data_IF_558425922855
#
_entry.id   IF_558425922855
#
_cell.length_a   1.000
_cell.length_b   1.000
_cell.length_c   1.000
_cell.angle_alpha   90.00
_cell.angle_beta   90.00
_cell.angle_gamma   90.00
#
_symmetry.space_group_name_H-M   'P 1'
#
loop_
_entity.id
_entity.type
_entity.pdbx_description
1 polymer ?
2 branched ?
3 non-polymer ?
4 non-polymer ?
5 non-polymer ?
6 non-polymer ?
7 water ?
#
# COMPACT_ATOMS: atom_id res chain seq x y z
N UNK A 5 -12.57 18.90 -17.55
CA UNK A 5 -12.63 18.23 -18.87
C UNK A 5 -12.54 16.71 -18.68
N UNK A 6 -13.35 15.95 -19.43
CA UNK A 6 -13.37 14.50 -19.31
C UNK A 6 -12.09 13.91 -19.85
N UNK A 7 -11.62 12.87 -19.21
CA UNK A 7 -10.44 12.17 -19.68
C UNK A 7 -10.82 10.71 -19.85
N UNK A 8 -10.14 10.01 -20.75
CA UNK A 8 -10.44 8.64 -21.05
C UNK A 8 -9.58 7.78 -20.15
N UNK A 9 -10.17 6.79 -19.54
CA UNK A 9 -9.40 5.91 -18.64
C UNK A 9 -9.62 4.45 -18.97
N UNK A 10 -8.59 3.63 -18.81
CA UNK A 10 -8.72 2.21 -19.07
C UNK A 10 -8.32 1.48 -17.80
N UNK A 11 -9.32 0.95 -17.10
CA UNK A 11 -9.10 0.21 -15.83
C UNK A 11 -9.21 -1.28 -16.03
N UNK A 12 -8.62 -2.04 -15.08
CA UNK A 12 -8.78 -3.45 -15.05
C UNK A 12 -10.27 -3.85 -15.02
N UNK A 13 -11.04 -3.14 -14.22
CA UNK A 13 -12.47 -3.35 -14.15
C UNK A 13 -13.10 -2.35 -15.11
N UNK A 14 -13.53 -2.87 -16.25
CA UNK A 14 -14.18 -2.03 -17.27
C UNK A 14 -15.55 -1.55 -16.85
N UNK A 15 -16.07 -2.03 -15.73
CA UNK A 15 -17.37 -1.60 -15.18
C UNK A 15 -17.26 -0.89 -13.82
N UNK A 16 -16.06 -0.41 -13.52
CA UNK A 16 -15.82 0.24 -12.26
C UNK A 16 -16.73 1.46 -12.09
N UNK A 17 -16.96 1.80 -10.85
CA UNK A 17 -17.84 2.93 -10.53
C UNK A 17 -17.23 4.23 -10.96
N UNK A 18 -18.08 5.20 -11.12
CA UNK A 18 -17.52 6.45 -11.57
C UNK A 18 -16.52 7.10 -10.60
N UNK A 19 -16.73 6.95 -9.29
CA UNK A 19 -15.81 7.47 -8.32
C UNK A 19 -14.42 6.74 -8.43
N UNK A 20 -14.50 5.48 -8.77
CA UNK A 20 -13.29 4.64 -8.90
C UNK A 20 -12.52 5.11 -10.12
N UNK A 21 -13.25 5.35 -11.22
CA UNK A 21 -12.64 5.89 -12.42
C UNK A 21 -12.09 7.26 -12.14
N UNK A 22 -12.82 8.12 -11.41
CA UNK A 22 -12.33 9.44 -11.03
C UNK A 22 -11.05 9.37 -10.22
N UNK A 23 -10.96 8.42 -9.30
CA UNK A 23 -9.75 8.29 -8.51
C UNK A 23 -8.56 8.06 -9.40
N UNK A 24 -8.70 7.17 -10.35
CA UNK A 24 -7.65 6.85 -11.31
C UNK A 24 -7.22 8.12 -12.07
N UNK A 25 -8.21 8.81 -12.61
CA UNK A 25 -7.97 10.06 -13.34
C UNK A 25 -7.31 11.14 -12.49
N UNK A 26 -7.72 11.24 -11.23
CA UNK A 26 -7.17 12.20 -10.30
C UNK A 26 -5.68 11.95 -10.15
N UNK A 27 -5.31 10.69 -9.91
CA UNK A 27 -3.89 10.37 -9.71
C UNK A 27 -3.08 10.60 -10.99
N UNK A 28 -3.69 10.34 -12.14
CA UNK A 28 -2.99 10.52 -13.41
C UNK A 28 -2.55 11.98 -13.54
N UNK A 29 -3.43 12.89 -13.17
CA UNK A 29 -3.09 14.28 -13.23
C UNK A 29 -2.17 14.74 -12.09
N UNK A 30 -2.60 14.47 -10.86
CA UNK A 30 -1.93 14.92 -9.65
C UNK A 30 -0.46 14.47 -9.57
N UNK A 31 -0.16 13.29 -10.07
CA UNK A 31 1.18 12.71 -9.91
C UNK A 31 2.29 13.51 -10.54
N UNK A 32 1.97 14.37 -11.51
CA UNK A 32 3.03 15.21 -12.10
C UNK A 32 3.11 16.59 -11.44
N UNK A 33 2.43 16.77 -10.32
CA UNK A 33 2.39 18.05 -9.63
C UNK A 33 2.73 17.91 -8.15
N UNK A 34 2.74 16.68 -7.62
CA UNK A 34 3.05 16.45 -6.21
C UNK A 34 3.31 14.95 -6.02
N UNK A 35 3.72 14.63 -4.82
CA UNK A 35 3.73 13.23 -4.38
C UNK A 35 2.94 13.23 -3.08
N UNK A 36 1.85 12.48 -3.09
CA UNK A 36 1.04 12.33 -1.88
C UNK A 36 1.71 11.50 -0.81
N UNK A 37 1.48 11.87 0.44
CA UNK A 37 1.98 11.07 1.56
C UNK A 37 0.95 10.09 2.05
N UNK A 38 1.37 8.83 2.13
CA UNK A 38 0.55 7.75 2.66
C UNK A 38 1.10 7.15 3.93
N UNK A 39 0.20 6.56 4.74
CA UNK A 39 0.62 5.98 6.00
C UNK A 39 -0.31 4.82 6.37
N UNK A 40 0.28 3.66 6.66
CA UNK A 40 -0.48 2.49 7.08
C UNK A 40 -1.07 2.76 8.46
N UNK A 41 -2.29 2.34 8.67
CA UNK A 41 -2.98 2.51 9.94
C UNK A 41 -3.02 3.97 10.37
N UNK A 42 -3.16 4.85 9.40
CA UNK A 42 -3.03 6.31 9.67
C UNK A 42 -3.88 6.77 10.86
N UNK A 43 -5.16 6.43 10.87
CA UNK A 43 -6.04 6.88 11.98
C UNK A 43 -6.48 5.76 12.93
N UNK A 44 -5.87 4.60 12.83
CA UNK A 44 -6.20 3.48 13.71
C UNK A 44 -5.06 3.10 14.64
N UNK A 45 -3.84 3.55 14.39
CA UNK A 45 -2.72 3.26 15.25
C UNK A 45 -1.80 4.48 15.36
N UNK A 46 -1.43 4.84 16.59
CA UNK A 46 -0.49 5.91 16.74
C UNK A 46 0.03 5.98 18.16
N UNK A 47 1.25 6.48 18.28
CA UNK A 47 1.90 6.71 19.57
C UNK A 47 1.28 7.86 20.35
N UNK A 48 0.64 8.80 19.67
CA UNK A 48 0.07 10.01 20.30
C UNK A 48 -1.43 10.19 20.18
N UNK A 49 -2.13 9.19 19.67
CA UNK A 49 -3.56 9.36 19.50
C UNK A 49 -4.28 8.77 20.71
N UNK A 50 -5.41 9.38 21.06
CA UNK A 50 -6.22 8.90 22.17
C UNK A 50 -7.51 8.24 21.76
N UNK A 51 -7.83 8.21 20.46
CA UNK A 51 -9.02 7.54 19.94
C UNK A 51 -8.54 6.85 18.66
N UNK A 52 -8.97 5.60 18.43
CA UNK A 52 -8.64 4.87 17.18
C UNK A 52 -9.85 4.76 16.28
N UNK A 53 -10.76 5.70 16.45
CA UNK A 53 -12.01 5.77 15.74
C UNK A 53 -11.94 6.44 14.39
N UNK A 54 -10.74 6.80 13.95
CA UNK A 54 -10.60 7.34 12.63
C UNK A 54 -10.47 8.86 12.56
N UNK A 55 -10.47 9.50 13.73
CA UNK A 55 -10.44 10.96 13.81
C UNK A 55 -9.09 11.57 14.14
N UNK A 56 -8.10 10.78 14.49
CA UNK A 56 -6.78 11.24 14.87
C UNK A 56 -5.68 10.49 14.18
N UNK A 57 -4.51 11.10 14.08
CA UNK A 57 -3.34 10.37 13.61
C UNK A 57 -2.06 11.00 14.17
N UNK A 58 -0.99 10.23 14.19
CA UNK A 58 0.29 10.74 14.60
C UNK A 58 0.74 11.77 13.58
N UNK A 59 0.36 11.57 12.33
CA UNK A 59 0.71 12.55 11.29
C UNK A 59 0.09 13.91 11.59
N UNK A 60 -1.17 13.88 11.93
CA UNK A 60 -1.93 15.09 12.22
C UNK A 60 -1.30 15.80 13.44
N UNK A 61 -0.95 15.04 14.44
CA UNK A 61 -0.35 15.60 15.67
C UNK A 61 1.06 16.16 15.44
N UNK A 62 1.74 15.66 14.40
CA UNK A 62 3.07 16.13 14.01
C UNK A 62 3.03 17.35 13.11
N UNK A 63 2.12 17.40 12.14
CA UNK A 63 2.16 18.44 11.13
C UNK A 63 0.88 19.20 10.90
N UNK A 64 -0.24 18.83 11.53
CA UNK A 64 -1.49 19.54 11.38
C UNK A 64 -2.43 19.13 10.26
N UNK A 65 -2.08 18.03 9.60
CA UNK A 65 -2.92 17.45 8.57
C UNK A 65 -2.72 15.92 8.58
N UNK A 66 -3.72 15.22 8.09
CA UNK A 66 -3.63 13.80 7.86
C UNK A 66 -2.87 13.48 6.58
N UNK A 67 -2.38 12.25 6.54
CA UNK A 67 -1.85 11.70 5.29
C UNK A 67 -2.95 11.80 4.23
N UNK A 68 -2.55 11.93 2.96
CA UNK A 68 -3.51 11.88 1.89
C UNK A 68 -3.99 10.49 1.57
N UNK A 69 -3.10 9.52 1.72
CA UNK A 69 -3.37 8.15 1.37
C UNK A 69 -3.33 7.33 2.68
N UNK A 70 -4.41 6.58 2.90
CA UNK A 70 -4.65 5.81 4.08
C UNK A 70 -4.51 4.33 3.76
N UNK A 71 -3.52 3.67 4.33
CA UNK A 71 -3.30 2.26 4.12
C UNK A 71 -3.86 1.39 5.24
N UNK A 72 -4.47 0.30 4.83
CA UNK A 72 -4.93 -0.76 5.73
C UNK A 72 -4.67 -2.12 5.05
N UNK A 73 -5.19 -3.19 5.62
CA UNK A 73 -4.90 -4.51 5.11
C UNK A 73 -6.04 -5.45 5.30
N UNK A 74 -5.95 -6.58 4.62
CA UNK A 74 -6.96 -7.61 4.79
C UNK A 74 -6.97 -8.22 6.17
N UNK A 75 -5.95 -7.97 6.95
CA UNK A 75 -5.96 -8.34 8.38
C UNK A 75 -7.09 -7.62 9.13
N UNK A 76 -7.73 -6.63 8.51
CA UNK A 76 -8.89 -5.93 9.08
C UNK A 76 -10.21 -6.32 8.37
N UNK A 77 -10.16 -7.31 7.47
CA UNK A 77 -11.29 -7.68 6.63
C UNK A 77 -11.65 -9.15 6.68
N UNK A 78 -10.64 -10.00 6.54
CA UNK A 78 -10.81 -11.43 6.49
C UNK A 78 -10.66 -11.99 7.88
N UNK A 79 -11.59 -12.86 8.26
CA UNK A 79 -11.59 -13.46 9.60
C UNK A 79 -10.23 -14.09 9.80
N UNK A 80 -9.67 -13.97 10.98
CA UNK A 80 -10.27 -13.41 12.20
C UNK A 80 -10.15 -11.91 12.45
N UNK A 81 -9.79 -11.17 11.42
CA UNK A 81 -9.67 -9.73 11.49
C UNK A 81 -8.84 -9.27 12.67
N UNK A 82 -7.64 -9.84 12.77
CA UNK A 82 -6.72 -9.52 13.87
C UNK A 82 -6.48 -8.02 14.06
N UNK A 83 -6.48 -7.24 12.97
CA UNK A 83 -6.20 -5.81 13.07
C UNK A 83 -7.44 -4.97 13.29
N UNK A 84 -8.61 -5.62 13.41
CA UNK A 84 -9.86 -5.00 13.71
C UNK A 84 -10.56 -4.38 12.53
N UNK A 85 -11.87 -4.24 12.61
CA UNK A 85 -12.61 -3.62 11.52
C UNK A 85 -12.13 -2.19 11.23
N UNK A 86 -12.29 -1.78 9.98
CA UNK A 86 -11.88 -0.46 9.52
C UNK A 86 -12.94 0.27 8.71
N UNK A 87 -14.14 -0.28 8.62
CA UNK A 87 -15.20 0.34 7.83
C UNK A 87 -15.43 1.80 8.26
N UNK A 88 -15.56 1.99 9.56
CA UNK A 88 -15.85 3.34 10.06
C UNK A 88 -14.71 4.31 9.74
N UNK A 89 -13.50 3.86 9.90
CA UNK A 89 -12.32 4.73 9.74
C UNK A 89 -12.09 5.02 8.25
N UNK A 90 -12.35 4.05 7.39
CA UNK A 90 -12.26 4.27 5.97
C UNK A 90 -13.29 5.30 5.59
N UNK A 91 -14.51 5.14 6.14
CA UNK A 91 -15.57 6.09 5.81
C UNK A 91 -15.19 7.52 6.21
N UNK A 92 -14.58 7.67 7.38
CA UNK A 92 -14.15 8.99 7.86
C UNK A 92 -13.06 9.53 6.94
N UNK A 93 -12.12 8.66 6.53
CA UNK A 93 -11.09 9.13 5.61
C UNK A 93 -11.65 9.60 4.29
N UNK A 94 -12.59 8.85 3.72
CA UNK A 94 -13.18 9.16 2.46
C UNK A 94 -13.99 10.45 2.56
N UNK A 95 -14.68 10.62 3.68
CA UNK A 95 -15.47 11.86 3.90
C UNK A 95 -14.58 13.10 3.94
N UNK A 96 -13.32 12.95 4.31
CA UNK A 96 -12.39 14.08 4.31
C UNK A 96 -11.61 14.16 2.99
N UNK A 97 -12.00 13.36 2.01
CA UNK A 97 -11.44 13.39 0.67
C UNK A 97 -10.16 12.58 0.53
N UNK A 98 -9.87 11.74 1.50
CA UNK A 98 -8.68 10.91 1.45
C UNK A 98 -8.81 9.78 0.44
N UNK A 99 -7.67 9.13 0.17
CA UNK A 99 -7.57 7.99 -0.73
C UNK A 99 -7.21 6.75 0.08
N UNK A 100 -7.86 5.62 -0.21
CA UNK A 100 -7.79 4.38 0.59
C UNK A 100 -7.03 3.32 -0.17
N UNK A 101 -6.08 2.68 0.48
CA UNK A 101 -5.43 1.54 -0.15
C UNK A 101 -5.36 0.39 0.86
N UNK A 102 -5.55 -0.82 0.39
CA UNK A 102 -5.59 -2.03 1.22
C UNK A 102 -4.67 -3.08 0.64
N UNK A 103 -3.71 -3.50 1.46
CA UNK A 103 -2.84 -4.62 1.11
C UNK A 103 -3.40 -5.92 1.64
N UNK A 104 -2.76 -6.96 1.25
CA UNK A 104 -3.29 -8.32 1.54
C UNK A 104 -2.34 -9.30 2.23
N UNK A 105 -2.25 -9.29 3.56
CA UNK A 105 -1.49 -10.28 4.27
C UNK A 105 -2.45 -11.49 4.56
N UNK A 106 -2.83 -12.21 3.53
CA UNK A 106 -3.70 -13.36 3.64
C UNK A 106 -2.98 -14.49 4.39
N UNK A 107 -3.74 -15.21 5.18
CA UNK A 107 -3.24 -16.46 5.77
C UNK A 107 -2.87 -17.46 4.67
N UNK A 108 -2.12 -18.51 5.05
CA UNK A 108 -1.66 -19.49 4.10
C UNK A 108 -2.79 -20.51 3.91
N UNK A 109 -3.36 -20.60 2.71
CA UNK A 109 -4.53 -21.47 2.51
C UNK A 109 -4.24 -22.94 2.72
N UNK A 110 -2.98 -23.34 2.62
CA UNK A 110 -2.57 -24.73 2.78
C UNK A 110 -2.45 -25.15 4.25
N UNK A 111 -2.17 -24.18 5.09
CA UNK A 111 -1.86 -24.48 6.51
C UNK A 111 -2.59 -23.65 7.52
N UNK A 112 -3.60 -22.87 7.13
CA UNK A 112 -4.23 -21.97 8.09
C UNK A 112 -5.02 -22.66 9.24
N UNK A 113 -5.37 -23.94 9.09
CA UNK A 113 -6.01 -24.63 10.18
C UNK A 113 -4.98 -25.04 11.26
N UNK A 114 -3.69 -24.84 11.00
CA UNK A 114 -2.63 -25.32 11.90
C UNK A 114 -2.11 -24.21 12.79
N UNK A 115 -2.76 -23.03 12.77
CA UNK A 115 -2.30 -21.91 13.57
C UNK A 115 -2.12 -22.26 15.05
N UNK A 116 -1.09 -21.67 15.66
CA UNK A 116 -0.82 -21.88 17.08
C UNK A 116 0.53 -21.31 17.46
N UNK A 117 1.51 -21.78 16.73
CA UNK A 117 2.89 -21.35 16.91
C UNK A 117 3.23 -20.43 15.70
N UNK A 118 3.21 -19.13 15.94
CA UNK A 118 3.54 -18.14 14.88
C UNK A 118 4.89 -18.56 14.25
N UNK A 119 5.06 -18.50 12.93
CA UNK A 119 4.10 -17.99 11.96
C UNK A 119 3.20 -19.01 11.24
N UNK A 120 3.06 -20.20 11.78
CA UNK A 120 2.31 -21.23 11.08
C UNK A 120 0.91 -20.73 10.69
N UNK A 121 0.58 -20.99 9.43
CA UNK A 121 -0.75 -20.64 8.90
C UNK A 121 -0.97 -19.19 8.48
N UNK A 122 0.01 -18.32 8.72
CA UNK A 122 -0.10 -16.89 8.36
C UNK A 122 0.58 -16.56 7.07
N UNK A 123 0.56 -15.30 6.62
CA UNK A 123 1.32 -14.92 5.44
C UNK A 123 2.77 -15.36 5.49
N UNK A 124 3.31 -15.34 6.72
CA UNK A 124 4.73 -15.59 6.97
C UNK A 124 5.11 -17.04 7.06
N UNK A 125 4.10 -17.90 6.98
CA UNK A 125 4.34 -19.32 6.88
C UNK A 125 4.78 -19.53 5.43
N UNK A 126 6.05 -19.85 5.25
CA UNK A 126 6.65 -19.96 3.90
C UNK A 126 6.27 -21.19 3.10
N UNK A 127 5.51 -22.09 3.68
CA UNK A 127 5.07 -23.31 2.99
C UNK A 127 4.47 -22.92 1.66
N UNK A 128 4.99 -23.37 0.54
CA UNK A 128 4.40 -22.93 -0.73
C UNK A 128 2.91 -23.31 -0.83
N UNK A 129 2.09 -22.32 -1.21
CA UNK A 129 0.69 -22.54 -1.26
C UNK A 129 0.05 -21.95 -2.53
N UNK A 130 0.86 -21.61 -3.52
CA UNK A 130 0.32 -21.10 -4.78
C UNK A 130 -0.28 -22.21 -5.62
N UNK A 131 0.53 -23.23 -5.90
CA UNK A 131 0.06 -24.34 -6.73
C UNK A 131 -1.21 -24.99 -6.16
N UNK A 132 -1.26 -25.19 -4.83
CA UNK A 132 -2.38 -25.90 -4.25
C UNK A 132 -3.57 -25.02 -4.00
N UNK A 133 -3.47 -23.74 -4.31
CA UNK A 133 -4.58 -22.79 -4.06
C UNK A 133 -5.29 -22.36 -5.33
N UNK A 134 -4.70 -22.59 -6.49
CA UNK A 134 -5.36 -22.29 -7.76
C UNK A 134 -6.45 -23.36 -8.02
N UNK A 135 -7.39 -23.07 -8.91
CA UNK A 135 -8.42 -24.07 -9.21
C UNK A 135 -7.79 -25.43 -9.56
N UNK A 136 -8.34 -26.48 -8.97
CA UNK A 136 -7.82 -27.84 -9.13
C UNK A 136 -7.05 -28.23 -7.90
N UNK A 137 -6.46 -27.22 -7.23
CA UNK A 137 -5.70 -27.48 -6.01
C UNK A 137 -6.59 -27.68 -4.81
N UNK A 138 -6.09 -28.46 -3.86
CA UNK A 138 -6.84 -28.89 -2.72
C UNK A 138 -7.31 -27.76 -1.84
N UNK A 139 -6.57 -26.65 -1.85
CA UNK A 139 -6.82 -25.52 -0.97
C UNK A 139 -7.47 -24.33 -1.66
N UNK A 140 -7.85 -24.49 -2.93
CA UNK A 140 -8.59 -23.45 -3.64
C UNK A 140 -9.84 -22.97 -2.86
N UNK A 141 -10.62 -23.83 -2.24
CA UNK A 141 -11.75 -23.33 -1.45
C UNK A 141 -11.36 -22.42 -0.28
N UNK A 142 -10.19 -22.64 0.29
CA UNK A 142 -9.73 -21.81 1.40
C UNK A 142 -9.41 -20.37 0.89
N UNK A 143 -8.65 -20.27 -0.18
CA UNK A 143 -8.34 -19.00 -0.78
C UNK A 143 -9.63 -18.30 -1.18
N UNK A 144 -10.57 -19.07 -1.76
CA UNK A 144 -11.85 -18.48 -2.17
C UNK A 144 -12.61 -17.91 -0.99
N UNK A 145 -12.53 -18.49 0.20
CA UNK A 145 -13.21 -17.95 1.36
C UNK A 145 -12.62 -16.58 1.69
N UNK A 146 -11.28 -16.45 1.59
CA UNK A 146 -10.68 -15.14 1.83
C UNK A 146 -11.24 -14.12 0.84
N UNK A 147 -11.23 -14.49 -0.42
CA UNK A 147 -11.62 -13.58 -1.46
C UNK A 147 -13.11 -13.24 -1.33
N UNK A 148 -13.91 -14.21 -0.94
CA UNK A 148 -15.34 -13.93 -0.68
C UNK A 148 -15.51 -12.84 0.34
N UNK A 149 -14.73 -12.89 1.42
CA UNK A 149 -14.80 -11.90 2.47
C UNK A 149 -14.31 -10.51 2.02
N UNK A 150 -13.24 -10.49 1.24
CA UNK A 150 -12.79 -9.23 0.63
C UNK A 150 -13.92 -8.65 -0.24
N UNK A 151 -14.57 -9.48 -1.04
CA UNK A 151 -15.61 -9.01 -1.95
C UNK A 151 -16.83 -8.49 -1.18
N UNK A 152 -17.25 -9.23 -0.16
CA UNK A 152 -18.41 -8.80 0.60
C UNK A 152 -18.10 -7.46 1.25
N UNK A 153 -16.88 -7.32 1.77
CA UNK A 153 -16.47 -6.07 2.39
C UNK A 153 -16.51 -4.92 1.38
N UNK A 154 -15.90 -5.14 0.24
CA UNK A 154 -15.87 -4.08 -0.79
C UNK A 154 -17.29 -3.71 -1.22
N UNK A 155 -18.10 -4.71 -1.47
CA UNK A 155 -19.45 -4.52 -1.98
C UNK A 155 -20.40 -3.79 -1.04
N UNK A 156 -20.03 -3.72 0.22
CA UNK A 156 -20.86 -3.02 1.20
C UNK A 156 -20.18 -1.78 1.68
N UNK A 157 -19.00 -1.41 1.15
CA UNK A 157 -18.23 -0.28 1.62
C UNK A 157 -18.78 1.00 1.00
N UNK A 158 -19.73 1.61 1.71
CA UNK A 158 -20.52 2.69 1.12
C UNK A 158 -20.48 3.97 1.95
N UNK A 159 -20.51 5.08 1.26
CA UNK A 159 -20.52 6.39 1.91
C UNK A 159 -21.95 6.66 2.40
N UNK A 160 -22.18 7.84 2.97
CA UNK A 160 -23.50 8.17 3.54
C UNK A 160 -24.61 8.30 2.48
N UNK A 161 -24.22 8.46 1.22
CA UNK A 161 -25.19 8.54 0.17
C UNK A 161 -25.41 7.18 -0.47
N UNK A 162 -24.80 6.12 0.08
CA UNK A 162 -24.97 4.78 -0.45
C UNK A 162 -24.08 4.43 -1.65
N UNK A 163 -23.09 5.27 -1.95
CA UNK A 163 -22.19 5.01 -3.06
C UNK A 163 -20.90 4.36 -2.57
N UNK A 164 -20.46 3.43 -3.41
CA UNK A 164 -19.24 2.63 -3.08
C UNK A 164 -18.04 3.54 -2.94
N UNK A 165 -17.20 3.23 -1.97
CA UNK A 165 -15.94 3.91 -1.74
C UNK A 165 -14.82 3.23 -2.51
N UNK A 166 -14.10 3.94 -3.38
CA UNK A 166 -12.99 3.29 -4.08
C UNK A 166 -11.85 2.92 -3.16
N UNK A 167 -11.18 1.84 -3.56
CA UNK A 167 -10.04 1.34 -2.79
C UNK A 167 -8.98 0.86 -3.79
N UNK A 168 -7.72 1.18 -3.52
CA UNK A 168 -6.58 0.66 -4.29
C UNK A 168 -6.16 -0.64 -3.58
N UNK A 169 -6.52 -1.76 -4.17
CA UNK A 169 -6.32 -3.08 -3.58
C UNK A 169 -5.04 -3.68 -4.10
N UNK A 170 -4.09 -3.94 -3.18
CA UNK A 170 -2.70 -4.29 -3.50
C UNK A 170 -2.52 -5.78 -3.15
N UNK A 171 -2.49 -6.64 -4.18
CA UNK A 171 -2.49 -8.09 -4.00
C UNK A 171 -1.09 -8.72 -3.98
N UNK A 172 -0.91 -9.69 -3.10
CA UNK A 172 0.28 -10.54 -3.08
C UNK A 172 1.57 -9.78 -3.24
N UNK A 173 1.78 -8.82 -2.36
CA UNK A 173 2.93 -7.94 -2.43
C UNK A 173 4.24 -8.60 -2.04
N UNK A 174 5.31 -7.89 -2.37
CA UNK A 174 6.66 -8.28 -1.96
C UNK A 174 6.98 -9.67 -2.48
N UNK A 175 6.51 -9.95 -3.68
CA UNK A 175 6.47 -11.29 -4.18
C UNK A 175 7.79 -11.75 -4.81
N UNK A 176 8.72 -10.81 -4.96
CA UNK A 176 10.04 -11.17 -5.44
C UNK A 176 10.97 -11.60 -4.29
N UNK A 177 10.44 -11.66 -3.10
CA UNK A 177 11.16 -12.28 -1.98
C UNK A 177 10.42 -13.58 -1.60
N UNK A 178 10.91 -14.30 -0.60
CA UNK A 178 10.37 -15.60 -0.27
C UNK A 178 9.89 -15.70 1.17
N UNK A 179 9.62 -14.57 1.80
CA UNK A 179 9.06 -14.57 3.15
C UNK A 179 7.59 -14.79 3.23
N UNK A 180 6.90 -14.68 2.10
CA UNK A 180 5.48 -14.99 2.07
C UNK A 180 5.20 -16.27 1.27
N UNK A 181 4.00 -16.87 1.44
CA UNK A 181 3.70 -18.14 0.79
C UNK A 181 3.47 -18.03 -0.72
N UNK A 182 3.38 -16.81 -1.25
CA UNK A 182 3.20 -16.57 -2.65
C UNK A 182 4.47 -16.04 -3.30
N UNK A 183 5.58 -16.19 -2.56
CA UNK A 183 6.85 -15.64 -2.99
C UNK A 183 7.59 -16.43 -4.04
N UNK A 184 8.84 -16.03 -4.25
CA UNK A 184 9.54 -16.48 -5.42
C UNK A 184 10.18 -17.86 -5.27
N UNK A 185 10.31 -18.35 -4.06
CA UNK A 185 10.72 -19.75 -3.88
C UNK A 185 9.51 -20.64 -3.79
N UNK A 186 8.32 -20.03 -3.75
CA UNK A 186 7.07 -20.71 -3.60
C UNK A 186 6.27 -20.87 -4.87
N UNK A 187 6.73 -20.27 -5.95
CA UNK A 187 5.98 -20.29 -7.20
C UNK A 187 6.89 -20.00 -8.35
N UNK A 188 6.60 -20.59 -9.50
CA UNK A 188 7.20 -20.12 -10.73
C UNK A 188 6.58 -18.77 -11.08
N UNK A 189 7.23 -17.98 -11.90
CA UNK A 189 6.62 -16.72 -12.35
C UNK A 189 5.23 -16.92 -12.91
N UNK A 190 5.02 -17.93 -13.75
CA UNK A 190 3.70 -18.16 -14.30
C UNK A 190 2.66 -18.47 -13.24
N UNK A 191 3.04 -19.29 -12.26
CA UNK A 191 2.13 -19.66 -11.19
C UNK A 191 1.72 -18.40 -10.39
N UNK A 192 2.69 -17.53 -10.14
CA UNK A 192 2.39 -16.27 -9.43
C UNK A 192 1.41 -15.43 -10.27
N UNK A 193 1.69 -15.30 -11.56
CA UNK A 193 0.79 -14.54 -12.42
C UNK A 193 -0.61 -15.14 -12.40
N UNK A 194 -0.74 -16.46 -12.45
CA UNK A 194 -2.03 -17.10 -12.43
C UNK A 194 -2.73 -16.80 -11.08
N UNK A 195 -1.98 -16.86 -9.99
CA UNK A 195 -2.58 -16.56 -8.68
C UNK A 195 -3.18 -15.15 -8.66
N UNK A 196 -2.42 -14.18 -9.19
CA UNK A 196 -2.87 -12.77 -9.20
C UNK A 196 -4.10 -12.61 -10.12
N UNK A 197 -4.00 -13.14 -11.33
CA UNK A 197 -5.09 -13.01 -12.31
C UNK A 197 -6.35 -13.75 -11.83
N UNK A 198 -6.17 -14.97 -11.31
CA UNK A 198 -7.29 -15.73 -10.80
C UNK A 198 -8.03 -14.91 -9.76
N UNK A 199 -7.27 -14.25 -8.89
CA UNK A 199 -7.82 -13.54 -7.72
C UNK A 199 -8.58 -12.30 -8.16
N UNK A 200 -7.98 -11.55 -9.07
CA UNK A 200 -8.63 -10.35 -9.65
C UNK A 200 -9.91 -10.79 -10.34
N UNK A 201 -9.81 -11.81 -11.18
CA UNK A 201 -11.01 -12.33 -11.85
C UNK A 201 -12.10 -12.76 -10.89
N UNK A 202 -11.70 -13.41 -9.80
CA UNK A 202 -12.66 -13.90 -8.86
C UNK A 202 -13.38 -12.69 -8.24
N UNK A 203 -12.62 -11.69 -7.81
CA UNK A 203 -13.22 -10.51 -7.17
C UNK A 203 -14.09 -9.75 -8.14
N UNK A 204 -13.57 -9.46 -9.31
CA UNK A 204 -14.32 -8.64 -10.27
C UNK A 204 -15.51 -9.37 -10.93
N UNK A 205 -15.24 -10.54 -11.46
CA UNK A 205 -16.23 -11.28 -12.24
C UNK A 205 -17.10 -12.24 -11.45
N UNK A 206 -16.52 -13.01 -10.55
CA UNK A 206 -17.34 -13.94 -9.81
C UNK A 206 -18.13 -13.23 -8.74
N UNK A 207 -17.50 -12.28 -8.09
CA UNK A 207 -18.15 -11.60 -7.00
C UNK A 207 -18.63 -10.22 -7.29
N UNK A 208 -18.33 -9.65 -8.42
CA UNK A 208 -18.90 -8.37 -8.79
C UNK A 208 -18.36 -7.11 -8.13
N UNK A 209 -17.12 -7.17 -7.66
CA UNK A 209 -16.51 -5.98 -7.09
C UNK A 209 -16.33 -4.90 -8.15
N UNK A 210 -16.82 -3.69 -7.85
CA UNK A 210 -16.77 -2.60 -8.82
C UNK A 210 -16.04 -1.33 -8.33
N UNK A 211 -15.46 -1.40 -7.14
CA UNK A 211 -14.84 -0.24 -6.51
C UNK A 211 -13.37 -0.43 -6.19
N UNK A 212 -12.73 -1.32 -6.93
CA UNK A 212 -11.29 -1.52 -6.78
C UNK A 212 -10.44 -1.08 -7.99
N UNK A 213 -9.33 -0.46 -7.66
CA UNK A 213 -8.18 -0.36 -8.58
C UNK A 213 -7.20 -1.44 -8.08
N UNK A 214 -6.47 -2.09 -8.97
CA UNK A 214 -5.56 -3.18 -8.57
C UNK A 214 -4.12 -2.77 -8.68
N UNK A 215 -3.36 -2.98 -7.60
CA UNK A 215 -1.93 -2.63 -7.59
C UNK A 215 -1.07 -3.90 -7.54
N UNK A 216 0.08 -3.79 -8.17
CA UNK A 216 1.13 -4.84 -8.14
C UNK A 216 2.34 -4.18 -7.51
N UNK A 217 3.02 -4.91 -6.61
CA UNK A 217 4.12 -4.29 -5.87
C UNK A 217 5.16 -5.32 -5.43
N UNK A 218 6.12 -5.60 -6.29
CA UNK A 218 7.24 -6.47 -5.91
C UNK A 218 8.20 -5.65 -5.05
N UNK A 219 9.26 -6.26 -4.54
CA UNK A 219 10.27 -5.50 -3.86
C UNK A 219 11.16 -4.75 -4.87
N UNK A 220 11.90 -3.77 -4.37
CA UNK A 220 12.91 -3.07 -5.17
C UNK A 220 13.87 -4.08 -5.77
N UNK A 221 14.28 -3.77 -6.98
CA UNK A 221 15.29 -4.52 -7.70
C UNK A 221 16.62 -3.81 -7.51
N UNK A 222 17.69 -4.61 -7.37
CA UNK A 222 19.03 -4.02 -7.32
C UNK A 222 19.61 -3.96 -8.73
N UNK A 223 19.13 -4.81 -9.62
CA UNK A 223 19.41 -4.72 -11.04
C UNK A 223 18.12 -4.15 -11.64
N UNK A 224 18.10 -2.83 -11.76
CA UNK A 224 16.89 -2.11 -12.12
C UNK A 224 16.60 -2.12 -13.59
N UNK A 225 15.90 -3.14 -14.06
CA UNK A 225 15.53 -3.25 -15.47
C UNK A 225 14.06 -3.57 -15.63
N UNK A 226 13.52 -3.19 -16.78
CA UNK A 226 12.14 -3.52 -17.11
C UNK A 226 11.95 -5.02 -17.18
N UNK A 227 12.95 -5.73 -17.72
CA UNK A 227 12.79 -7.18 -17.79
C UNK A 227 12.62 -7.81 -16.41
N UNK A 228 13.38 -7.34 -15.44
CA UNK A 228 13.30 -7.90 -14.10
C UNK A 228 11.92 -7.59 -13.52
N UNK A 229 11.44 -6.36 -13.67
CA UNK A 229 10.08 -6.05 -13.14
C UNK A 229 9.03 -6.93 -13.81
N UNK A 230 9.25 -7.17 -15.12
CA UNK A 230 8.23 -7.91 -15.86
C UNK A 230 8.14 -9.42 -15.57
N UNK A 231 9.17 -9.97 -14.96
CA UNK A 231 9.22 -11.40 -14.80
C UNK A 231 7.98 -11.98 -14.11
N UNK A 232 7.54 -11.34 -13.02
CA UNK A 232 6.38 -11.79 -12.29
C UNK A 232 5.18 -10.82 -12.44
N UNK A 233 5.31 -9.84 -13.33
CA UNK A 233 4.22 -8.86 -13.57
C UNK A 233 2.99 -9.55 -14.09
N UNK A 234 1.84 -9.33 -13.46
CA UNK A 234 0.61 -9.98 -13.93
C UNK A 234 0.10 -9.56 -15.31
N UNK A 235 0.51 -8.39 -15.78
CA UNK A 235 0.12 -7.94 -17.09
C UNK A 235 -0.75 -6.72 -17.08
N UNK A 236 -0.68 -5.97 -18.16
CA UNK A 236 -1.43 -4.74 -18.27
C UNK A 236 -2.93 -4.97 -18.19
N UNK A 237 -3.46 -6.15 -18.51
CA UNK A 237 -4.90 -6.36 -18.40
C UNK A 237 -5.35 -6.53 -16.95
N UNK A 238 -4.40 -6.67 -16.06
CA UNK A 238 -4.69 -7.06 -14.68
C UNK A 238 -4.23 -6.10 -13.59
N UNK A 239 -3.53 -5.04 -13.94
CA UNK A 239 -2.94 -4.09 -12.99
C UNK A 239 -3.26 -2.65 -13.41
N UNK A 240 -3.70 -1.83 -12.45
CA UNK A 240 -3.92 -0.41 -12.63
C UNK A 240 -2.78 0.44 -12.10
N UNK A 241 -2.12 -0.07 -11.05
CA UNK A 241 -1.14 0.67 -10.30
C UNK A 241 0.15 -0.11 -10.23
N UNK A 242 1.22 0.49 -10.69
CA UNK A 242 2.57 -0.17 -10.66
C UNK A 242 3.35 0.37 -9.49
N UNK A 243 3.59 -0.48 -8.49
CA UNK A 243 4.30 -0.02 -7.33
C UNK A 243 5.52 -0.91 -7.05
N UNK A 244 6.18 -0.64 -5.93
CA UNK A 244 7.20 -1.52 -5.37
C UNK A 244 7.34 -1.18 -3.90
N UNK A 245 7.96 -2.10 -3.16
CA UNK A 245 8.18 -1.99 -1.75
C UNK A 245 9.66 -1.95 -1.46
N UNK A 246 10.11 -1.10 -0.55
CA UNK A 246 11.52 -1.05 -0.22
C UNK A 246 11.78 -0.63 1.19
N UNK A 247 12.65 -1.40 1.87
CA UNK A 247 13.09 -1.09 3.23
C UNK A 247 14.61 -1.10 3.27
N UNK A 248 15.14 -0.03 3.83
CA UNK A 248 16.57 0.21 3.90
C UNK A 248 17.21 0.36 5.24
N UNK A 249 18.51 0.54 5.13
CA UNK A 249 19.34 0.74 6.33
C UNK A 249 19.16 2.12 6.90
N UNK A 250 19.22 2.22 8.22
CA UNK A 250 19.10 3.48 8.91
C UNK A 250 20.36 4.33 8.78
N UNK A 251 21.48 3.71 8.47
CA UNK A 251 22.77 4.39 8.34
C UNK A 251 23.44 4.07 7.01
N UNK A 252 24.30 5.00 6.60
CA UNK A 252 25.08 4.84 5.38
C UNK A 252 24.17 4.38 4.23
N UNK A 253 23.11 5.13 4.02
CA UNK A 253 22.04 4.72 3.11
C UNK A 253 21.95 5.46 1.78
N UNK A 254 23.01 6.13 1.36
CA UNK A 254 22.99 6.85 0.08
C UNK A 254 22.75 5.91 -1.12
N UNK A 255 23.40 4.76 -1.14
CA UNK A 255 23.22 3.83 -2.23
C UNK A 255 21.77 3.34 -2.23
N UNK A 256 21.23 3.07 -1.05
CA UNK A 256 19.82 2.63 -0.95
C UNK A 256 18.86 3.70 -1.47
N UNK A 257 19.09 4.96 -1.13
CA UNK A 257 18.22 6.03 -1.60
C UNK A 257 18.37 6.14 -3.11
N UNK A 258 19.59 5.99 -3.63
CA UNK A 258 19.71 5.99 -5.09
C UNK A 258 18.86 4.88 -5.75
N UNK A 259 18.87 3.71 -5.11
CA UNK A 259 18.09 2.56 -5.58
C UNK A 259 16.57 2.85 -5.48
N UNK A 260 16.16 3.59 -4.47
CA UNK A 260 14.75 4.00 -4.35
C UNK A 260 14.37 4.83 -5.59
N UNK A 261 15.19 5.81 -5.88
CA UNK A 261 14.96 6.71 -7.02
C UNK A 261 14.97 5.93 -8.32
N UNK A 262 15.90 4.99 -8.50
CA UNK A 262 15.96 4.20 -9.72
C UNK A 262 14.73 3.32 -9.96
N UNK A 263 14.25 2.70 -8.88
CA UNK A 263 13.07 1.87 -8.96
C UNK A 263 11.83 2.72 -9.25
N UNK A 264 11.77 3.88 -8.64
CA UNK A 264 10.63 4.79 -8.83
C UNK A 264 10.66 5.29 -10.26
N UNK A 265 11.86 5.56 -10.76
CA UNK A 265 12.00 6.02 -12.14
C UNK A 265 11.51 4.97 -13.13
N UNK A 266 11.90 3.72 -12.90
CA UNK A 266 11.50 2.61 -13.74
C UNK A 266 10.00 2.48 -13.76
N UNK A 267 9.38 2.41 -12.59
CA UNK A 267 7.92 2.25 -12.58
C UNK A 267 7.26 3.46 -13.19
N UNK A 268 7.82 4.65 -13.03
CA UNK A 268 7.21 5.84 -13.63
C UNK A 268 7.26 5.75 -15.16
N UNK A 269 8.39 5.33 -15.70
CA UNK A 269 8.46 5.25 -17.16
C UNK A 269 7.54 4.14 -17.72
N UNK A 270 7.52 3.00 -17.04
CA UNK A 270 6.64 1.91 -17.43
C UNK A 270 5.18 2.36 -17.38
N UNK A 271 4.82 3.07 -16.31
CA UNK A 271 3.45 3.50 -16.11
C UNK A 271 2.98 4.42 -17.21
N UNK A 272 3.82 5.36 -17.59
CA UNK A 272 3.48 6.25 -18.71
C UNK A 272 3.27 5.46 -19.97
N UNK A 273 4.13 4.49 -20.25
CA UNK A 273 3.98 3.70 -21.42
C UNK A 273 2.74 2.80 -21.46
N UNK A 274 2.28 2.37 -20.28
CA UNK A 274 1.22 1.40 -20.14
C UNK A 274 -0.08 1.93 -19.64
N UNK A 275 -0.17 3.25 -19.43
CA UNK A 275 -1.42 3.82 -18.96
C UNK A 275 -1.71 3.47 -17.51
N UNK A 276 -0.66 3.34 -16.70
CA UNK A 276 -0.84 3.00 -15.27
C UNK A 276 -0.47 4.16 -14.35
N UNK A 277 -0.73 3.99 -13.06
CA UNK A 277 -0.29 4.93 -12.06
C UNK A 277 0.93 4.34 -11.33
N UNK A 278 2.05 5.01 -11.33
CA UNK A 278 3.25 4.54 -10.60
C UNK A 278 3.24 5.03 -9.18
N UNK A 279 3.67 4.21 -8.24
CA UNK A 279 3.70 4.58 -6.81
C UNK A 279 4.85 3.88 -6.12
N UNK A 280 5.18 4.35 -4.93
CA UNK A 280 6.03 3.59 -4.00
C UNK A 280 5.02 3.08 -2.97
N UNK A 281 4.69 1.81 -3.02
CA UNK A 281 3.60 1.35 -2.17
C UNK A 281 3.96 1.13 -0.71
N UNK A 282 5.24 0.87 -0.43
CA UNK A 282 5.78 0.79 0.92
C UNK A 282 7.22 1.25 0.92
N UNK A 283 7.60 2.15 1.82
CA UNK A 283 9.00 2.55 1.95
C UNK A 283 9.30 2.89 3.40
N UNK A 284 10.49 2.52 3.84
CA UNK A 284 10.82 2.82 5.22
C UNK A 284 12.20 2.35 5.57
N UNK A 285 12.69 2.90 6.67
CA UNK A 285 13.84 2.29 7.33
C UNK A 285 13.42 0.87 7.71
N UNK A 286 14.27 -0.13 7.51
CA UNK A 286 13.94 -1.48 7.91
C UNK A 286 13.55 -1.62 9.38
N UNK A 287 12.49 -2.36 9.65
CA UNK A 287 11.97 -2.48 11.02
C UNK A 287 13.03 -2.81 12.08
N UNK A 288 13.90 -3.74 11.82
CA UNK A 288 14.87 -4.10 12.85
C UNK A 288 15.69 -2.91 13.32
N UNK A 289 16.00 -2.01 12.40
CA UNK A 289 16.85 -0.87 12.79
C UNK A 289 16.06 0.04 13.71
N UNK A 290 14.78 0.27 13.40
CA UNK A 290 13.93 1.09 14.26
C UNK A 290 13.73 0.40 15.61
N UNK A 291 13.62 -0.92 15.58
CA UNK A 291 13.34 -1.72 16.78
C UNK A 291 14.55 -1.66 17.72
N UNK A 292 15.75 -1.41 17.16
CA UNK A 292 17.00 -1.25 17.92
C UNK A 292 17.19 0.15 18.47
N UNK A 293 16.21 1.04 18.26
CA UNK A 293 16.32 2.39 18.75
C UNK A 293 17.07 3.34 17.86
N UNK A 294 17.37 2.92 16.64
CA UNK A 294 18.15 3.73 15.74
C UNK A 294 17.28 4.67 14.90
N UNK A 295 17.86 5.77 14.46
CA UNK A 295 17.11 6.78 13.72
C UNK A 295 17.99 7.45 12.66
N UNK A 296 17.35 7.95 11.59
CA UNK A 296 18.01 8.78 10.59
C UNK A 296 17.21 10.05 10.53
N UNK A 297 17.75 11.16 11.08
CA UNK A 297 17.00 12.37 11.19
C UNK A 297 17.02 13.27 9.97
N UNK A 298 17.52 12.73 8.87
CA UNK A 298 17.43 13.38 7.57
C UNK A 298 16.67 12.50 6.57
N UNK A 299 16.09 11.41 7.04
CA UNK A 299 15.49 10.40 6.12
C UNK A 299 14.42 10.97 5.20
N UNK A 300 13.45 11.66 5.77
CA UNK A 300 12.35 12.20 4.93
C UNK A 300 12.86 13.27 3.99
N UNK A 301 13.80 14.07 4.47
CA UNK A 301 14.33 15.13 3.59
C UNK A 301 15.10 14.52 2.43
N UNK A 302 15.89 13.48 2.70
CA UNK A 302 16.57 12.74 1.65
C UNK A 302 15.58 12.14 0.63
N UNK A 303 14.49 11.59 1.15
CA UNK A 303 13.50 10.91 0.31
C UNK A 303 12.86 11.92 -0.66
N UNK A 304 12.31 13.00 -0.13
CA UNK A 304 11.65 13.97 -1.03
C UNK A 304 12.64 14.63 -2.01
N UNK A 305 13.81 14.98 -1.49
CA UNK A 305 14.77 15.62 -2.37
C UNK A 305 15.19 14.74 -3.50
N UNK A 306 15.52 13.48 -3.19
CA UNK A 306 15.96 12.56 -4.21
C UNK A 306 14.87 12.28 -5.25
N UNK A 307 13.66 12.00 -4.77
CA UNK A 307 12.57 11.72 -5.67
C UNK A 307 12.23 12.88 -6.58
N UNK A 308 12.08 14.09 -6.02
CA UNK A 308 11.53 15.16 -6.86
C UNK A 308 12.58 15.71 -7.83
N UNK A 309 13.86 15.49 -7.54
CA UNK A 309 14.92 15.95 -8.46
C UNK A 309 14.99 15.12 -9.73
N UNK A 310 14.53 13.86 -9.65
CA UNK A 310 14.60 12.95 -10.76
C UNK A 310 13.35 13.12 -11.64
N UNK A 311 13.50 13.33 -12.96
CA UNK A 311 12.34 13.65 -13.80
C UNK A 311 11.35 12.52 -13.98
N UNK A 312 11.80 11.29 -13.74
CA UNK A 312 10.90 10.14 -13.79
C UNK A 312 10.33 9.80 -12.40
N UNK A 313 11.18 9.64 -11.40
CA UNK A 313 10.75 9.24 -10.05
C UNK A 313 9.79 10.24 -9.46
N UNK A 314 9.93 11.51 -9.79
CA UNK A 314 9.02 12.51 -9.27
C UNK A 314 7.58 12.31 -9.67
N UNK A 315 7.35 11.54 -10.73
CA UNK A 315 6.04 11.28 -11.32
C UNK A 315 5.21 10.23 -10.57
N UNK A 316 5.74 9.68 -9.48
CA UNK A 316 4.95 8.77 -8.68
C UNK A 316 3.79 9.52 -8.06
N UNK A 317 2.66 8.86 -7.92
CA UNK A 317 1.49 9.50 -7.31
C UNK A 317 1.61 9.68 -5.81
N UNK A 318 2.14 8.65 -5.14
CA UNK A 318 2.31 8.66 -3.70
C UNK A 318 3.41 7.71 -3.26
N UNK A 319 3.82 7.92 -2.02
CA UNK A 319 4.66 6.96 -1.31
C UNK A 319 3.97 6.71 0.05
N UNK A 320 4.06 5.51 0.55
CA UNK A 320 3.44 5.18 1.84
C UNK A 320 4.43 4.55 2.79
N UNK A 321 4.39 4.99 4.04
CA UNK A 321 5.22 4.43 5.11
C UNK A 321 4.40 3.60 6.07
N UNK A 322 5.03 2.67 6.78
CA UNK A 322 4.27 1.74 7.60
C UNK A 322 3.69 2.26 8.98
N UNK A 323 3.03 1.35 9.68
CA UNK A 323 2.24 1.70 10.86
C UNK A 323 3.03 2.18 12.05
N UNK A 324 2.37 3.04 12.81
CA UNK A 324 2.93 3.58 14.05
C UNK A 324 2.35 2.75 15.21
N UNK A 325 2.97 1.65 15.55
CA UNK A 325 2.45 0.79 16.61
C UNK A 325 2.40 1.55 17.94
N UNK A 326 1.25 1.61 18.58
CA UNK A 326 1.13 2.41 19.80
C UNK A 326 1.98 1.94 20.96
N UNK A 327 2.27 0.66 21.06
CA UNK A 327 3.13 0.15 22.15
C UNK A 327 4.30 -0.62 21.57
N UNK A 328 4.65 -0.29 20.32
CA UNK A 328 5.69 -0.99 19.61
C UNK A 328 5.38 -2.47 19.41
N UNK A 329 6.43 -3.28 19.37
CA UNK A 329 6.28 -4.74 19.24
C UNK A 329 7.13 -5.45 20.27
N UNK A 330 6.76 -6.69 20.58
CA UNK A 330 7.54 -7.47 21.53
C UNK A 330 9.02 -7.55 21.20
N UNK A 331 9.88 -7.22 22.18
CA UNK A 331 11.34 -7.31 22.00
C UNK A 331 11.96 -8.51 22.72
N UNK A 335 10.14 -7.42 26.94
CA UNK A 335 9.85 -5.99 26.82
C UNK A 335 9.24 -5.58 25.45
N UNK A 336 9.12 -4.28 25.22
CA UNK A 336 8.55 -3.79 23.95
C UNK A 336 9.56 -2.87 23.29
N UNK A 337 9.67 -2.94 21.95
CA UNK A 337 10.62 -2.11 21.23
C UNK A 337 9.87 -1.30 20.16
N UNK A 338 10.44 -0.18 19.76
CA UNK A 338 9.72 0.71 18.84
C UNK A 338 9.51 0.12 17.46
N UNK A 339 8.38 0.49 16.87
CA UNK A 339 7.99 -0.01 15.57
C UNK A 339 7.02 0.99 14.97
N UNK A 340 7.58 2.04 14.39
CA UNK A 340 6.76 3.11 13.83
C UNK A 340 7.57 3.86 12.79
N UNK A 341 6.86 4.54 11.87
CA UNK A 341 7.57 5.22 10.78
C UNK A 341 7.35 6.73 10.70
N UNK A 342 6.19 7.19 11.09
CA UNK A 342 5.97 8.66 11.14
C UNK A 342 6.49 9.23 12.47
N UNK A 343 7.43 10.18 12.44
CA UNK A 343 7.92 10.78 13.71
C UNK A 343 6.78 11.43 14.49
N UNK A 344 6.69 11.05 15.77
CA UNK A 344 5.59 11.50 16.61
C UNK A 344 5.90 12.83 17.29
N UNK A 345 4.85 13.59 17.59
CA UNK A 345 5.04 14.85 18.31
C UNK A 345 5.19 14.47 19.78
N UNK A 346 6.40 14.14 20.17
CA UNK A 346 6.68 13.73 21.54
C UNK A 346 8.16 13.95 21.80
N UNK A 347 8.56 14.04 23.06
CA UNK A 347 9.96 14.36 23.37
C UNK A 347 11.00 13.49 22.64
N UNK A 348 10.78 12.18 22.53
CA UNK A 348 11.82 11.39 21.87
C UNK A 348 12.12 11.88 20.43
N UNK A 349 11.09 12.20 19.65
CA UNK A 349 11.30 12.58 18.26
C UNK A 349 11.67 14.06 18.13
N UNK A 350 11.31 14.85 19.14
CA UNK A 350 11.75 16.26 19.17
C UNK A 350 13.28 16.23 19.35
N UNK A 351 13.71 15.48 20.36
CA UNK A 351 15.12 15.46 20.74
C UNK A 351 16.04 14.82 19.73
N UNK A 352 15.59 13.78 19.01
CA UNK A 352 16.46 13.12 18.03
C UNK A 352 16.44 13.76 16.63
N UNK A 353 15.63 14.80 16.45
CA UNK A 353 15.58 15.55 15.21
C UNK A 353 14.64 14.98 14.15
N UNK A 354 14.07 13.81 14.42
CA UNK A 354 13.16 13.19 13.42
C UNK A 354 11.86 13.97 13.21
N UNK A 355 11.27 14.53 14.26
CA UNK A 355 10.08 15.36 14.06
C UNK A 355 10.33 16.54 13.09
N UNK A 356 11.46 17.23 13.29
CA UNK A 356 11.84 18.35 12.43
C UNK A 356 11.99 17.90 11.00
N UNK A 357 12.57 16.72 10.83
CA UNK A 357 12.78 16.11 9.51
C UNK A 357 11.42 15.94 8.81
N UNK A 358 10.51 15.28 9.52
CA UNK A 358 9.17 15.07 8.97
C UNK A 358 8.43 16.38 8.74
N UNK A 359 8.62 17.38 9.61
CA UNK A 359 7.92 18.62 9.45
C UNK A 359 8.45 19.34 8.21
N UNK A 360 9.73 19.16 7.94
CA UNK A 360 10.33 19.73 6.74
C UNK A 360 9.76 19.06 5.47
N UNK A 361 9.64 17.73 5.51
CA UNK A 361 8.99 16.97 4.43
C UNK A 361 7.57 17.49 4.15
N UNK A 362 6.80 17.74 5.21
CA UNK A 362 5.45 18.29 5.10
C UNK A 362 5.48 19.67 4.43
N UNK A 363 6.44 20.50 4.84
CA UNK A 363 6.53 21.86 4.33
C UNK A 363 6.94 21.92 2.86
N UNK A 364 7.64 20.90 2.40
CA UNK A 364 8.12 20.81 1.02
C UNK A 364 6.98 21.03 0.06
N UNK A 365 7.17 21.89 -0.94
CA UNK A 365 6.10 22.23 -1.89
C UNK A 365 5.56 21.05 -2.66
N UNK A 366 6.37 20.01 -2.81
CA UNK A 366 6.03 18.91 -3.69
C UNK A 366 5.27 17.79 -2.94
N UNK A 367 5.22 17.81 -1.61
CA UNK A 367 4.45 16.75 -0.90
C UNK A 367 3.00 17.21 -0.72
N UNK A 368 2.07 16.25 -0.75
CA UNK A 368 0.66 16.53 -0.67
C UNK A 368 0.06 15.68 0.45
N UNK A 369 -0.59 16.38 1.38
CA UNK A 369 -1.25 15.77 2.50
C UNK A 369 -2.77 15.89 2.25
N UNK A 370 -3.63 15.42 3.14
CA UNK A 370 -5.04 15.33 2.77
C UNK A 370 -5.73 16.66 2.33
N UNK A 371 -5.44 17.77 2.98
CA UNK A 371 -6.08 19.03 2.53
C UNK A 371 -5.53 19.53 1.20
N UNK A 372 -4.42 18.98 0.75
CA UNK A 372 -3.80 19.40 -0.54
C UNK A 372 -4.44 18.71 -1.75
N UNK A 373 -5.25 17.71 -1.50
CA UNK A 373 -5.93 17.03 -2.60
C UNK A 373 -7.41 17.36 -2.63
N UNK A 374 -7.89 17.72 -3.79
CA UNK A 374 -9.27 18.13 -3.92
C UNK A 374 -9.91 17.58 -5.17
N UNK A 375 -11.22 17.41 -5.13
CA UNK A 375 -11.98 16.99 -6.32
C UNK A 375 -11.51 15.62 -6.80
N UNK A 376 -11.19 14.74 -5.88
CA UNK A 376 -10.61 13.43 -6.29
C UNK A 376 -11.60 12.50 -6.95
N UNK A 377 -12.86 12.53 -6.51
CA UNK A 377 -13.82 11.52 -6.87
C UNK A 377 -14.97 11.97 -7.76
N UNK A 378 -15.00 13.24 -8.09
CA UNK A 378 -16.06 13.80 -8.93
C UNK A 378 -15.57 14.23 -10.35
N UNK A 379 -14.42 13.74 -10.76
CA UNK A 379 -13.90 14.07 -12.07
C UNK A 379 -14.59 13.26 -13.14
N UNK A 380 -15.05 13.91 -14.22
CA UNK A 380 -15.70 13.19 -15.32
C UNK A 380 -14.76 12.35 -16.13
N UNK A 381 -15.18 11.14 -16.47
CA UNK A 381 -14.35 10.26 -17.28
C UNK A 381 -15.09 9.56 -18.36
N UNK A 382 -14.32 9.10 -19.34
CA UNK A 382 -14.76 8.29 -20.45
C UNK A 382 -13.97 6.98 -20.50
N UNK A 383 -14.59 5.94 -21.08
CA UNK A 383 -13.94 4.63 -21.34
C UNK A 383 -14.08 4.28 -22.83
#
# INVERSE_FOLDING_TARGET
RADVKPVTVKLVDSQATMETRSLFAFMQEQRRHSIMFGHQHETTQGLTITRTDGTQSDTFNAVGDFAAVYGWDTLSIVAPKAEGDIVAQVKKAYARGGIITVSSHFDNPKTDTQKGVWPVGTSWDQTPAVVDSLPGGAYNPVLNGYLDQVAEWANNLKDEQGRLIPVIFRLYHANTGSWFWWGDKQSTPEQYKQLFRYSVEYLRDVKGVRNFLYAYSPNNFWDVTEANYLERYPGDEWVDVLGFDTYGPVADNADWFRNVVANAALVARMAEARGKIPVISEIGIRAPDIEAGLYDNQWYRKLISGLKADPDAREIAFLLVWRNAPQGVPGPNGTQVPHYWVPANRPENINNGTLEDFQAFYADEFTAFNRDIEQVYQRPTLI
#
